data_IF_366954049984
#
_entry.id   IF_366954049984
#
_cell.length_a   1.000
_cell.length_b   1.000
_cell.length_c   1.000
_cell.angle_alpha   90.00
_cell.angle_beta   90.00
_cell.angle_gamma   90.00
#
_symmetry.space_group_name_H-M   'P 1'
#
loop_
_entity.id
_entity.type
_entity.pdbx_description
1 polymer ?
#
# COMPACT_ATOMS: atom_id res chain seq x y z
N UNK A 1 67.59 65.74 -3.74
CA UNK A 1 67.92 65.46 -1.83
C UNK A 1 67.08 64.44 -1.91
N UNK A 2 66.94 63.25 -1.06
CA UNK A 2 67.01 63.05 0.06
C UNK A 2 65.67 62.51 0.61
N UNK A 3 65.49 62.05 1.49
CA UNK A 3 66.12 61.46 2.68
C UNK A 3 65.42 60.29 2.99
N UNK A 4 65.48 59.46 3.49
CA UNK A 4 65.55 57.65 4.10
C UNK A 4 64.45 58.13 4.96
N UNK A 5 63.40 57.82 5.54
CA UNK A 5 63.22 57.45 6.87
C UNK A 5 62.62 56.07 7.22
N UNK A 6 63.72 55.67 8.16
CA UNK A 6 63.75 54.07 8.50
C UNK A 6 62.14 54.11 9.35
N UNK A 7 61.33 52.94 9.63
CA UNK A 7 60.03 53.04 10.44
C UNK A 7 60.67 51.79 11.25
N UNK A 8 60.55 51.69 12.45
CA UNK A 8 61.22 51.17 13.74
C UNK A 8 59.96 49.81 13.60
N UNK A 9 60.40 48.36 13.80
CA UNK A 9 59.27 47.70 13.73
C UNK A 9 58.70 47.52 15.07
N UNK A 10 57.78 47.35 15.14
CA UNK A 10 56.88 47.13 16.65
C UNK A 10 55.98 45.63 16.37
N UNK A 11 56.35 44.16 16.99
CA UNK A 11 55.65 43.51 17.14
C UNK A 11 54.48 42.97 17.55
N UNK A 12 53.41 43.08 16.62
CA UNK A 12 52.41 43.22 17.26
C UNK A 12 52.13 41.01 17.21
N UNK A 13 52.22 40.58 18.68
CA UNK A 13 51.57 39.32 19.05
C UNK A 13 50.50 39.06 18.49
N UNK A 14 50.40 38.34 17.57
CA UNK A 14 48.95 37.86 17.30
C UNK A 14 48.63 36.28 17.72
N UNK A 15 47.39 36.87 18.29
CA UNK A 15 46.85 35.45 19.00
C UNK A 15 46.19 34.74 17.90
N UNK A 16 47.32 33.86 17.50
CA UNK A 16 46.70 32.44 16.46
C UNK A 16 45.36 31.83 17.05
N UNK A 17 43.97 32.22 16.33
CA UNK A 17 43.10 31.27 16.49
C UNK A 17 42.93 30.13 16.03
N UNK A 18 42.99 29.42 17.36
CA UNK A 18 43.18 27.75 17.42
C UNK A 18 41.70 26.60 16.82
N UNK A 19 41.09 27.48 16.26
CA UNK A 19 40.43 27.04 15.41
C UNK A 19 40.99 27.29 13.26
N UNK A 20 41.29 26.38 13.18
CA UNK A 20 41.24 26.19 11.72
C UNK A 20 40.45 25.49 11.13
N UNK A 21 39.30 25.95 9.81
CA UNK A 21 38.84 24.97 8.93
C UNK A 21 38.79 23.75 9.32
N UNK A 22 40.00 23.32 8.70
CA UNK A 22 40.38 21.95 9.20
C UNK A 22 39.98 21.35 10.31
N UNK A 23 40.03 21.84 11.18
CA UNK A 23 40.08 21.34 12.89
C UNK A 23 38.76 21.46 13.26
N UNK A 24 37.96 22.50 12.75
CA UNK A 24 36.67 22.65 12.84
C UNK A 24 35.50 21.30 12.03
N UNK A 25 36.14 21.17 10.72
CA UNK A 25 35.86 19.98 9.92
C UNK A 25 35.83 18.59 10.94
N UNK A 26 37.31 18.38 11.50
CA UNK A 26 37.43 17.23 12.17
C UNK A 26 36.89 17.14 12.96
N UNK A 27 36.41 17.62 14.05
CA UNK A 27 35.90 18.19 15.20
C UNK A 27 34.62 17.50 14.88
N UNK A 28 33.72 18.18 13.77
CA UNK A 28 32.54 18.03 13.33
C UNK A 28 32.34 16.27 12.95
N UNK A 29 33.49 16.01 11.90
CA UNK A 29 33.35 14.63 11.54
C UNK A 29 32.91 13.68 13.00
N UNK A 30 34.00 14.05 13.52
CA UNK A 30 33.87 12.90 15.19
C UNK A 30 32.53 13.07 15.73
N UNK A 31 32.14 14.16 15.96
CA UNK A 31 30.98 14.32 16.48
C UNK A 31 29.64 14.07 16.11
N UNK A 32 29.42 13.83 14.55
CA UNK A 32 28.66 13.07 13.57
C UNK A 32 28.82 11.52 13.89
N UNK A 33 30.01 11.05 13.66
CA UNK A 33 30.55 9.61 14.31
C UNK A 33 29.85 9.27 15.61
N UNK A 34 30.34 10.36 16.38
CA UNK A 34 29.75 9.39 17.94
C UNK A 34 28.35 9.68 18.52
N UNK A 35 28.20 10.80 17.16
CA UNK A 35 26.52 11.09 17.57
C UNK A 35 25.72 9.98 16.44
N UNK A 36 26.11 9.42 15.57
CA UNK A 36 25.84 8.13 14.86
C UNK A 36 25.95 6.83 16.06
N UNK A 37 27.18 6.50 16.54
CA UNK A 37 27.45 5.48 17.03
C UNK A 37 26.76 5.48 18.43
N UNK A 38 26.18 6.40 19.22
CA UNK A 38 25.57 6.42 19.82
C UNK A 38 23.75 6.09 19.87
N UNK A 39 23.74 6.75 18.75
CA UNK A 39 22.72 6.20 18.03
C UNK A 39 22.06 5.03 18.13
N UNK A 40 23.43 4.38 17.85
CA UNK A 40 22.96 2.33 17.10
C UNK A 40 23.52 1.75 18.45
N UNK A 41 24.26 2.51 19.29
CA UNK A 41 24.37 1.91 21.29
C UNK A 41 22.95 2.03 21.82
N UNK A 42 22.25 3.19 21.66
CA UNK A 42 20.94 3.24 22.56
C UNK A 42 19.63 2.71 21.34
N UNK A 43 19.84 2.55 20.55
CA UNK A 43 19.06 2.34 19.34
C UNK A 43 19.58 1.13 18.69
N UNK A 44 19.39 -0.40 19.04
CA UNK A 44 20.52 -1.53 18.35
C UNK A 44 19.49 -1.74 17.29
N UNK A 45 19.81 -1.21 16.13
CA UNK A 45 18.63 -2.03 14.89
C UNK A 45 18.19 -3.42 15.28
N UNK A 46 17.58 -3.36 15.53
CA UNK A 46 16.30 -5.01 15.65
C UNK A 46 17.14 -5.32 14.77
N UNK A 47 18.16 -6.58 14.58
CA UNK A 47 17.67 -7.33 13.78
C UNK A 47 16.50 -8.00 13.88
N UNK A 48 15.49 -8.63 12.59
CA UNK A 48 14.53 -9.24 12.99
C UNK A 48 14.79 -10.15 13.94
N UNK A 49 14.74 -10.47 15.30
CA UNK A 49 14.96 -11.63 16.42
C UNK A 49 13.09 -11.87 16.06
N UNK A 50 13.10 -13.05 15.08
CA UNK A 50 12.15 -13.91 15.45
C UNK A 50 11.59 -13.92 16.63
N UNK A 51 10.34 -13.12 16.86
CA UNK A 51 9.60 -12.83 17.78
C UNK A 51 8.96 -13.97 17.77
N UNK A 52 9.74 -15.47 18.41
CA UNK A 52 8.17 -16.45 18.41
C UNK A 52 7.80 -16.33 19.92
N UNK A 53 7.49 -15.05 20.73
CA UNK A 53 6.17 -14.80 21.93
C UNK A 53 5.35 -14.25 21.16
N UNK A 54 4.67 -14.16 20.19
CA UNK A 54 3.64 -13.67 19.14
C UNK A 54 2.82 -14.75 18.21
N UNK A 55 3.69 -16.04 18.19
CA UNK A 55 2.93 -17.26 17.88
C UNK A 55 2.46 -18.03 18.65
N UNK A 56 2.45 -17.73 19.98
CA UNK A 56 1.95 -18.35 20.98
C UNK A 56 0.47 -18.27 20.90
N UNK A 57 -0.06 -17.25 20.44
CA UNK A 57 -2.03 -17.01 20.28
C UNK A 57 -1.83 -18.04 19.10
N UNK A 58 -0.84 -17.88 18.13
CA UNK A 58 -1.91 -18.61 16.56
C UNK A 58 -2.58 -20.00 16.24
N UNK A 59 -2.14 -20.42 17.51
CA UNK A 59 -3.04 -21.80 17.92
C UNK A 59 -4.10 -21.56 18.61
N UNK A 60 -5.02 -20.96 19.41
CA UNK A 60 -6.11 -20.36 19.55
C UNK A 60 -7.04 -19.62 18.73
N UNK A 61 -8.02 -20.78 17.72
CA UNK A 61 -9.22 -20.36 16.89
C UNK A 61 -9.35 -18.56 17.50
N UNK A 62 -9.66 -18.18 17.11
CA UNK A 62 -9.93 -16.98 17.86
C UNK A 62 -11.44 -17.14 18.34
N UNK A 63 -11.97 -17.20 19.77
CA UNK A 63 -12.88 -17.76 20.15
C UNK A 63 -14.12 -16.70 20.03
N UNK A 64 -13.77 -15.54 19.41
CA UNK A 64 -14.57 -14.63 18.49
C UNK A 64 -14.15 -14.26 16.94
N UNK A 65 -14.48 -15.16 16.69
CA UNK A 65 -14.29 -14.95 14.86
C UNK A 65 -15.55 -14.86 14.07
N UNK A 66 -15.61 -14.09 13.58
CA UNK A 66 -16.67 -13.40 12.70
C UNK A 66 -16.82 -14.85 11.90
N UNK A 67 -17.85 -15.20 11.40
CA UNK A 67 -18.35 -16.32 10.97
C UNK A 67 -19.24 -15.55 9.01
N UNK A 68 -18.62 -15.89 8.25
CA UNK A 68 -18.57 -15.29 7.22
C UNK A 68 -19.24 -15.87 5.66
N UNK A 69 -20.02 -15.52 5.31
CA UNK A 69 -20.53 -16.28 4.05
C UNK A 69 -20.08 -15.53 3.10
N UNK A 70 -19.57 -16.09 1.97
CA UNK A 70 -18.83 -15.74 0.61
C UNK A 70 -19.57 -15.46 -0.27
N UNK A 71 -20.46 -14.63 -0.87
CA UNK A 71 -21.37 -14.93 -1.91
C UNK A 71 -20.95 -15.12 -2.92
N UNK A 72 -21.36 -16.47 -4.22
CA UNK A 72 -20.87 -16.50 -5.06
C UNK A 72 -21.26 -15.67 -6.44
N UNK A 73 -20.51 -14.43 -6.19
CA UNK A 73 -20.46 -13.49 -7.55
C UNK A 73 -19.35 -14.03 -8.36
N UNK A 74 -20.05 -14.06 -9.46
CA UNK A 74 -19.23 -14.19 -11.10
C UNK A 74 -18.10 -13.26 -11.17
N UNK A 75 -16.73 -13.70 -11.01
CA UNK A 75 -15.44 -13.52 -11.29
C UNK A 75 -15.27 -12.19 -12.33
N UNK A 76 -16.45 -11.66 -13.12
CA UNK A 76 -16.21 -10.56 -13.93
C UNK A 76 -16.69 -8.91 -13.14
N UNK A 77 -16.87 -9.56 -11.77
CA UNK A 77 -17.69 -8.90 -11.28
C UNK A 77 -16.07 -7.99 -9.46
N UNK A 78 -15.55 -8.75 -9.81
CA UNK A 78 -14.43 -9.07 -9.11
C UNK A 78 -12.93 -9.17 -9.76
N UNK A 79 -12.51 -10.11 -9.69
CA UNK A 79 -10.90 -10.62 -9.71
C UNK A 79 -10.29 -9.99 -11.38
N UNK A 80 -11.88 -10.54 -12.36
CA UNK A 80 -11.89 -10.11 -13.10
C UNK A 80 -11.82 -8.43 -13.83
N UNK A 81 -12.61 -7.78 -12.91
CA UNK A 81 -12.04 -6.00 -12.92
C UNK A 81 -10.66 -6.20 -13.20
N UNK A 82 -9.71 -6.63 -12.37
CA UNK A 82 -8.47 -6.07 -12.70
C UNK A 82 -7.83 -7.18 -13.80
N UNK A 83 -7.83 -8.03 -14.56
CA UNK A 83 -7.99 -8.75 -15.53
C UNK A 83 -8.06 -7.49 -16.61
N UNK A 84 -9.12 -6.54 -16.82
CA UNK A 84 -9.72 -5.71 -17.52
C UNK A 84 -8.89 -3.97 -17.37
N UNK A 85 -8.48 -4.28 -15.84
CA UNK A 85 -8.07 -2.66 -15.79
C UNK A 85 -6.23 -3.28 -16.36
N UNK A 86 -5.58 -4.07 -16.08
CA UNK A 86 -4.14 -4.35 -16.57
C UNK A 86 -4.54 -4.50 -18.06
N UNK A 87 -5.51 -4.66 -18.46
CA UNK A 87 -5.38 -4.59 -20.24
C UNK A 87 -5.95 -3.58 -20.78
N UNK A 88 -6.16 -2.64 -19.95
CA UNK A 88 -6.82 -1.53 -20.72
C UNK A 88 -5.75 0.15 -20.99
N UNK A 89 -4.05 -0.69 -20.51
CA UNK A 89 -2.89 0.35 -20.38
C UNK A 89 -3.14 1.58 -19.03
N UNK A 90 -2.31 2.54 -19.49
CA UNK A 90 -2.06 3.72 -18.31
C UNK A 90 -3.28 4.34 -18.23
N UNK A 91 -3.92 5.03 -17.08
CA UNK A 91 -4.44 5.88 -16.83
C UNK A 91 -4.58 6.84 -17.32
N UNK A 92 -4.98 7.72 -18.06
CA UNK A 92 -4.92 9.02 -18.82
C UNK A 92 -5.17 10.09 -17.58
N UNK A 93 -6.20 9.81 -16.87
CA UNK A 93 -6.32 11.24 -15.94
C UNK A 93 -4.97 10.98 -15.09
N UNK A 94 -3.74 10.31 -15.28
CA UNK A 94 -2.71 10.40 -14.35
C UNK A 94 -1.51 11.07 -15.40
N UNK A 95 -0.71 12.01 -14.74
CA UNK A 95 0.49 12.14 -15.65
C UNK A 95 1.34 11.77 -15.92
N UNK A 96 2.23 11.65 -16.85
CA UNK A 96 3.35 10.58 -16.95
C UNK A 96 4.75 10.94 -15.83
N UNK A 97 4.56 11.17 -14.51
CA UNK A 97 5.13 11.21 -13.55
C UNK A 97 6.27 10.24 -14.15
N UNK A 98 7.70 10.09 -13.59
CA UNK A 98 9.02 9.41 -13.33
C UNK A 98 8.40 8.12 -12.67
N UNK A 99 8.12 8.63 -11.42
CA UNK A 99 8.34 7.94 -10.07
C UNK A 99 7.20 7.21 -10.05
N UNK A 100 6.19 7.26 -11.03
CA UNK A 100 4.81 7.07 -11.36
C UNK A 100 4.91 5.23 -12.43
N UNK A 101 5.70 4.91 -12.75
CA UNK A 101 6.08 3.90 -14.10
C UNK A 101 5.22 2.73 -13.00
N UNK A 102 4.18 2.67 -12.79
CA UNK A 102 3.56 1.23 -13.15
C UNK A 102 4.37 -0.18 -13.43
N UNK A 103 4.95 -0.51 -12.61
CA UNK A 103 6.13 -1.69 -13.23
C UNK A 103 4.86 -2.45 -14.46
N UNK A 104 5.48 -2.30 -15.76
CA UNK A 104 4.92 -3.15 -17.20
C UNK A 104 5.62 -4.72 -16.40
N UNK A 105 4.96 -5.27 -15.25
CA UNK A 105 5.06 -6.41 -15.53
C UNK A 105 3.92 -7.07 -16.13
N UNK A 106 4.89 -8.03 -17.48
CA UNK A 106 4.06 -8.59 -18.28
C UNK A 106 3.14 -9.82 -17.34
N UNK A 107 2.16 -9.41 -16.73
CA UNK A 107 1.68 -10.35 -16.05
C UNK A 107 0.72 -11.07 -16.54
N UNK A 108 1.09 -12.74 -16.61
CA UNK A 108 0.59 -13.92 -17.35
C UNK A 108 -0.88 -13.80 -17.40
N UNK A 109 -1.66 -13.49 -18.50
CA UNK A 109 -2.72 -13.58 -19.03
C UNK A 109 -3.67 -13.91 -18.06
N UNK A 110 -4.72 -14.29 -17.38
CA UNK A 110 -5.36 -15.04 -16.52
C UNK A 110 -4.90 -15.42 -15.19
N UNK A 111 -4.23 -14.64 -14.55
CA UNK A 111 -4.02 -15.02 -12.94
C UNK A 111 -4.94 -15.25 -12.37
N UNK A 112 -5.10 -16.49 -11.38
CA UNK A 112 -6.46 -16.50 -10.28
C UNK A 112 -6.39 -15.48 -9.42
N UNK A 113 -5.48 -14.84 -9.44
CA UNK A 113 -5.23 -13.99 -8.11
C UNK A 113 -4.78 -12.79 -8.73
N UNK A 114 -5.12 -12.03 -9.77
CA UNK A 114 -4.18 -10.97 -10.21
C UNK A 114 -3.80 -9.93 -9.20
N UNK A 115 -2.48 -9.37 -9.24
CA UNK A 115 -2.21 -8.22 -8.19
C UNK A 115 -3.35 -6.72 -8.22
N UNK A 116 -3.11 -6.23 -7.15
CA UNK A 116 -4.22 -5.00 -6.95
C UNK A 116 -3.02 -4.29 -7.51
N UNK A 117 -3.58 -3.15 -8.20
CA UNK A 117 -2.69 -2.02 -8.43
C UNK A 117 -2.29 -1.22 -7.82
N UNK A 118 -0.82 -0.41 -7.97
CA UNK A 118 -0.26 0.76 -7.51
C UNK A 118 -0.69 2.12 -7.85
N UNK A 119 -1.74 1.88 -8.60
CA UNK A 119 -2.69 3.48 -9.18
C UNK A 119 -2.78 4.35 -8.06
N UNK A 120 -2.25 5.54 -7.81
CA UNK A 120 -3.09 6.28 -6.43
C UNK A 120 -4.23 6.42 -6.61
N UNK A 121 -5.22 6.41 -7.87
CA UNK A 121 -6.37 6.86 -7.39
C UNK A 121 -6.85 5.39 -6.94
N UNK A 122 -6.70 4.33 -7.35
CA UNK A 122 -7.34 3.11 -7.09
C UNK A 122 -6.50 2.86 -5.78
N UNK A 123 -5.20 2.28 -5.26
CA UNK A 123 -5.10 1.75 -4.34
C UNK A 123 -5.08 1.95 -2.99
N UNK A 124 -5.95 3.06 -2.72
CA UNK A 124 -6.31 3.12 -1.33
C UNK A 124 -7.46 2.88 -0.94
N UNK A 125 -8.54 2.08 -2.42
CA UNK A 125 -9.81 1.27 -2.00
C UNK A 125 -9.87 -0.02 -2.60
N UNK A 126 -8.75 -0.97 -2.26
CA UNK A 126 -8.30 -1.62 -1.83
C UNK A 126 -9.01 -3.46 -1.26
N UNK A 127 -9.95 -2.65 -0.39
CA UNK A 127 -10.27 -3.35 0.62
C UNK A 127 -11.18 -4.78 0.64
N UNK A 128 -11.99 -4.47 -0.73
CA UNK A 128 -12.75 -6.15 -0.93
C UNK A 128 -11.77 -6.88 -1.27
N UNK A 129 -10.52 -6.06 -2.42
CA UNK A 129 -9.50 -7.20 -2.79
C UNK A 129 -9.05 -8.49 -2.04
N UNK A 130 -8.84 -7.53 -0.73
CA UNK A 130 -7.69 -8.30 0.41
C UNK A 130 -8.72 -9.02 1.32
N UNK A 131 -10.04 -8.55 1.34
CA UNK A 131 -11.12 -9.42 2.13
C UNK A 131 -11.73 -10.48 1.48
N UNK A 132 -11.71 -10.32 0.26
CA UNK A 132 -11.84 -11.98 -0.81
C UNK A 132 -10.40 -12.69 -0.97
N UNK A 133 -9.10 -12.07 -1.04
CA UNK A 133 -7.93 -12.98 -0.89
C UNK A 133 -8.01 -13.42 0.30
N UNK A 134 -8.01 -12.83 1.39
CA UNK A 134 -8.12 -13.58 2.94
C UNK A 134 -8.91 -14.73 2.87
N UNK A 135 -10.75 -14.60 2.66
CA UNK A 135 -11.30 -15.67 3.01
C UNK A 135 -11.03 -16.60 1.80
N UNK A 136 -10.72 -16.20 0.80
CA UNK A 136 -10.51 -17.62 0.06
C UNK A 136 -9.20 -18.24 -0.26
N UNK A 137 -8.30 -17.52 0.74
CA UNK A 137 -7.43 -18.61 0.98
C UNK A 137 -7.62 -19.62 2.50
N UNK A 138 -6.93 -21.30 2.28
CA UNK A 138 -7.20 -22.13 2.97
C UNK A 138 -7.06 -21.89 4.22
N UNK A 139 -7.75 -22.46 5.18
CA UNK A 139 -7.96 -21.76 6.42
C UNK A 139 -6.81 -22.06 7.29
N UNK A 140 -5.86 -23.39 7.27
CA UNK A 140 -4.27 -23.66 7.36
C UNK A 140 -3.57 -22.38 7.01
N UNK A 141 -3.64 -21.71 6.27
CA UNK A 141 -2.88 -21.08 5.52
C UNK A 141 -2.90 -19.50 6.11
N UNK A 142 -4.21 -19.21 6.74
CA UNK A 142 -4.30 -17.76 7.52
C UNK A 142 -4.04 -17.86 8.95
N UNK A 143 -2.78 -16.34 8.84
CA UNK A 143 -2.09 -16.44 9.88
C UNK A 143 -2.80 -14.98 10.15
N UNK A 144 -3.28 -14.45 11.81
CA UNK A 144 -4.00 -13.75 12.11
C UNK A 144 -5.45 -13.28 11.48
N UNK A 145 -5.96 -14.11 10.54
CA UNK A 145 -7.33 -13.76 10.09
C UNK A 145 -8.45 -13.73 11.19
N UNK A 146 -9.26 -12.68 11.97
CA UNK A 146 -10.12 -12.06 12.17
C UNK A 146 -11.42 -13.37 12.07
N UNK A 147 -11.49 -13.53 10.35
CA UNK A 147 -12.64 -13.81 10.06
C UNK A 147 -12.52 -15.27 9.71
N UNK A 148 -14.20 -16.17 9.63
CA UNK A 148 -13.87 -17.29 9.29
C UNK A 148 -15.06 -17.66 7.92
N UNK A 149 -14.19 -18.32 7.04
CA UNK A 149 -15.29 -18.49 5.96
C UNK A 149 -16.19 -19.80 6.18
N UNK A 150 -17.66 -19.47 6.17
CA UNK A 150 -18.42 -20.22 6.36
C UNK A 150 -19.06 -20.82 4.86
N UNK A 151 -19.63 -22.29 4.75
CA UNK A 151 -20.26 -22.72 3.24
C UNK A 151 -21.65 -22.25 3.24
N UNK A 152 -22.18 -22.05 4.27
CA UNK A 152 -23.60 -21.51 4.26
C UNK A 152 -23.82 -20.89 4.70
N UNK A 153 -25.27 -19.86 4.15
CA UNK A 153 -25.64 -18.54 5.16
C UNK A 153 -26.38 -18.71 6.11
N UNK A 154 -26.91 -19.97 6.58
CA UNK A 154 -27.36 -19.99 7.75
C UNK A 154 -26.53 -20.07 8.68
N UNK A 155 -25.13 -20.56 8.87
CA UNK A 155 -24.41 -20.61 9.68
C UNK A 155 -23.02 -18.96 9.90
N UNK A 156 -23.67 -18.35 8.81
CA UNK A 156 -22.71 -16.73 9.01
C UNK A 156 -23.73 -15.89 9.77
N UNK A 157 -22.71 -15.16 10.64
CA UNK A 157 -22.93 -13.75 10.99
C UNK A 157 -23.15 -12.77 9.88
N UNK A 158 -22.40 -12.56 9.17
CA UNK A 158 -22.73 -11.54 8.11
C UNK A 158 -22.46 -12.16 6.50
N UNK A 159 -22.74 -11.80 5.60
CA UNK A 159 -22.68 -11.88 4.29
C UNK A 159 -21.68 -10.96 3.53
N UNK A 160 -20.90 -11.78 2.85
CA UNK A 160 -19.58 -10.84 2.62
C UNK A 160 -20.14 -11.26 0.66
N UNK A 161 -20.35 -9.81 0.21
CA UNK A 161 -20.41 -9.36 -1.52
C UNK A 161 -19.42 -9.19 -1.61
N UNK A 162 -18.46 -9.96 -2.62
CA UNK A 162 -16.97 -9.84 -3.02
C UNK A 162 -17.15 -8.94 -4.34
N UNK A 163 -18.04 -7.53 -4.49
CA UNK A 163 -17.81 -6.85 -5.65
C UNK A 163 -17.16 -5.68 -5.52
N UNK A 164 -16.00 -5.40 -6.13
CA UNK A 164 -15.06 -4.56 -6.19
C UNK A 164 -15.64 -2.86 -6.80
N UNK A 165 -16.97 -2.69 -6.65
CA UNK A 165 -17.34 -1.58 -6.32
C UNK A 165 -16.39 -0.32 -7.04
N UNK A 166 -15.70 -0.29 -6.46
CA UNK A 166 -14.66 1.25 -6.65
C UNK A 166 -13.84 1.13 -7.78
N UNK A 167 -12.93 -0.27 -7.98
CA UNK A 167 -12.44 -0.30 -9.18
C UNK A 167 -13.24 -0.61 -10.58
N UNK A 168 -14.75 -0.54 -10.32
CA UNK A 168 -15.75 -0.81 -11.39
C UNK A 168 -15.94 0.45 -11.90
N UNK A 169 -16.60 1.47 -10.82
CA UNK A 169 -16.43 2.83 -10.88
C UNK A 169 -14.95 3.42 -11.64
N UNK A 170 -13.84 3.35 -11.37
CA UNK A 170 -13.02 3.98 -11.70
C UNK A 170 -12.53 3.60 -13.35
N UNK A 171 -12.79 2.28 -13.63
CA UNK A 171 -12.92 1.54 -15.01
C UNK A 171 -13.84 2.43 -15.39
N UNK A 172 -14.81 2.95 -15.21
CA UNK A 172 -15.61 3.55 -16.27
C UNK A 172 -15.07 5.04 -16.19
N UNK A 173 -14.81 5.40 -14.96
CA UNK A 173 -14.62 7.33 -15.11
C UNK A 173 -13.14 7.35 -16.28
N UNK A 174 -12.37 6.24 -16.35
CA UNK A 174 -11.11 6.52 -16.98
C UNK A 174 -11.54 6.01 -18.19
N UNK A 175 -12.54 5.58 -18.69
CA UNK A 175 -13.07 5.14 -20.05
C UNK A 175 -13.70 5.68 -20.57
N UNK A 176 -15.12 6.72 -20.06
CA UNK A 176 -15.89 7.21 -20.71
C UNK A 176 -16.70 7.62 -19.51
N UNK A 177 -15.79 8.90 -19.08
CA UNK A 177 -16.25 9.35 -17.67
C UNK A 177 -17.65 10.55 -18.03
N UNK A 178 -17.97 10.74 -19.26
CA UNK A 178 -19.30 11.56 -19.69
C UNK A 178 -20.48 10.67 -19.92
N UNK A 179 -20.31 9.71 -19.23
CA UNK A 179 -21.32 8.48 -19.20
C UNK A 179 -21.65 8.20 -18.03
N UNK A 180 -20.75 8.20 -17.34
CA UNK A 180 -20.78 7.96 -15.68
C UNK A 180 -21.78 8.19 -14.27
N UNK A 181 -22.50 9.04 -15.01
CA UNK A 181 -23.59 9.57 -14.50
C UNK A 181 -25.37 8.88 -15.14
N UNK A 182 -25.30 8.49 -16.51
CA UNK A 182 -25.87 7.74 -16.87
C UNK A 182 -26.44 6.41 -16.65
N UNK A 183 -27.46 6.10 -16.73
CA UNK A 183 -27.81 4.25 -17.12
C UNK A 183 -27.42 3.55 -18.15
N UNK A 184 -28.08 4.49 -19.41
CA UNK A 184 -27.11 3.51 -20.50
C UNK A 184 -25.79 4.19 -20.87
N UNK A 185 -25.23 3.28 -21.77
CA UNK A 185 -23.84 3.27 -21.99
C UNK A 185 -22.35 3.29 -20.71
N UNK A 186 -23.19 2.78 -19.61
CA UNK A 186 -22.25 3.14 -18.14
C UNK A 186 -21.79 1.89 -17.38
N UNK A 187 -21.07 1.20 -18.03
CA UNK A 187 -20.90 -0.33 -17.56
C UNK A 187 -21.07 -0.67 -16.13
N UNK A 188 -20.37 0.11 -15.47
CA UNK A 188 -20.11 0.29 -14.22
C UNK A 188 -21.67 0.35 -13.38
N UNK A 189 -22.76 1.12 -13.79
CA UNK A 189 -24.17 0.69 -13.67
C UNK A 189 -24.34 -0.25 -13.95
N UNK A 190 -24.55 -1.17 -14.83
CA UNK A 190 -24.66 -2.38 -15.53
C UNK A 190 -23.77 -3.43 -14.54
N UNK A 191 -22.84 -2.95 -14.17
CA UNK A 191 -22.50 -4.20 -13.06
C UNK A 191 -22.77 -4.33 -12.05
N UNK A 192 -23.53 -2.73 -11.34
CA UNK A 192 -23.80 -2.88 -9.68
C UNK A 192 -25.26 -3.48 -9.87
N UNK A 193 -25.57 -3.05 -10.87
CA UNK A 193 -27.19 -3.46 -11.39
C UNK A 193 -26.94 -5.25 -11.41
N UNK A 194 -26.27 -5.74 -11.95
CA UNK A 194 -26.45 -7.09 -12.08
C UNK A 194 -25.51 -7.81 -10.74
N UNK A 195 -25.02 -6.78 -9.64
CA UNK A 195 -24.77 -7.32 -8.15
C UNK A 195 -26.19 -7.51 -7.54
N UNK A 196 -26.54 -6.76 -7.69
CA UNK A 196 -28.02 -6.08 -7.08
C UNK A 196 -28.92 -7.79 -7.36
N UNK A 197 -29.04 -7.50 -8.70
CA UNK A 197 -30.16 -8.68 -9.08
C UNK A 197 -29.60 -10.03 -9.25
N UNK A 198 -28.37 -10.30 -8.91
CA UNK A 198 -27.42 -11.24 -7.97
C UNK A 198 -27.98 -11.16 -6.58
N UNK A 199 -27.32 -10.68 -6.09
CA UNK A 199 -27.98 -10.78 -4.84
C UNK A 199 -29.40 -10.71 -3.46
N UNK A 200 -30.26 -10.02 -4.89
CA UNK A 200 -31.59 -10.15 -4.37
C UNK A 200 -32.30 -11.73 -4.73
N UNK A 201 -31.30 -12.71 -5.73
CA UNK A 201 -32.16 -14.01 -5.76
C UNK A 201 -31.47 -15.05 -4.73
N UNK A 202 -30.15 -14.60 -3.87
CA UNK A 202 -29.63 -15.56 -3.12
C UNK A 202 -31.07 -15.50 -2.10
N UNK A 203 -31.01 -16.95 -1.30
CA UNK A 203 -31.31 -17.34 -0.31
C UNK A 203 -30.95 -16.32 1.27
N UNK A 204 -29.52 -15.87 0.85
CA UNK A 204 -29.39 -15.06 2.22
C UNK A 204 -29.38 -13.83 1.88
N UNK A 205 -30.31 -13.68 0.92
CA UNK A 205 -31.14 -11.66 1.23
C UNK A 205 -32.00 -11.81 1.55
N UNK A 206 -32.53 -13.17 1.64
CA UNK A 206 -34.28 -13.31 2.22
C UNK A 206 -34.24 -13.76 3.70
N UNK A 207 -33.49 -13.56 4.32
CA UNK A 207 -33.32 -13.80 5.71
C UNK A 207 -33.29 -12.45 6.69
#
# INVERSE_FOLDING_TARGET
MALKSTATATASSSSSSLCSVPTLFFAFTLLCTLSLSLFFLFNPLSSPSSSSSIYQNALHSPQNSIQVFVADLPRSLNYGLLDKYWASGPDSRLGSDADREIPKTQLPKSLEFPPYPENPLIKQYSAEYWILGDLMTPQEQRTGSFAQRVFSAAEADVVFVPFFATLSAELQLATAKGAFRKKAGNEDYERQRQVVDFVKNTQAWKR
#
